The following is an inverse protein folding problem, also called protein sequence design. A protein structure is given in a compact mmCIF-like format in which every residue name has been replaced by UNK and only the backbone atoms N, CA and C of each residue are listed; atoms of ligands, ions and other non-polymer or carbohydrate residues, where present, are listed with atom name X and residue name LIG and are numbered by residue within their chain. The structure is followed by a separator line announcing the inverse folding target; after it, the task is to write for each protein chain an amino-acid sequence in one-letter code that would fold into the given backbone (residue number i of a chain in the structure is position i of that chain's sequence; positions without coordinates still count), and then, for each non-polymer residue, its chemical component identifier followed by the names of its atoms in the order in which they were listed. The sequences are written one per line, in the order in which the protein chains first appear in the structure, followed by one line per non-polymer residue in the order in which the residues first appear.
data_IF_598445370967
#
_entry.id   IF_598445370967
#
_cell.length_a   1.000
_cell.length_b   1.000
_cell.length_c   1.000
_cell.angle_alpha   90.00
_cell.angle_beta   90.00
_cell.angle_gamma   90.00
#
_symmetry.space_group_name_H-M   'P 1'
#
loop_
_entity.id
_entity.type
_entity.pdbx_description
1 polymer ?
#
# COMPACT_ATOMS: atom_id res chain seq x y z
N UNK A 1 62.81 -33.02 16.58
CA UNK A 1 63.73 -32.01 15.50
C UNK A 1 62.72 -31.29 14.93
N UNK A 2 62.70 -30.19 15.81
CA UNK A 2 63.37 -28.64 15.21
C UNK A 2 62.46 -28.10 14.09
N UNK A 3 62.54 -26.55 13.65
CA UNK A 3 62.52 -25.83 12.46
C UNK A 3 61.32 -25.93 11.53
N UNK A 4 61.26 -25.06 10.89
CA UNK A 4 60.89 -24.17 11.14
C UNK A 4 60.20 -23.32 9.91
N UNK A 5 59.56 -21.86 9.72
CA UNK A 5 59.65 -20.82 9.21
C UNK A 5 58.30 -21.04 7.90
N UNK A 6 57.01 -19.95 8.00
CA UNK A 6 57.46 -18.38 7.65
C UNK A 6 56.48 -17.85 7.06
N UNK A 7 55.41 -16.59 7.18
CA UNK A 7 54.33 -15.78 6.83
C UNK A 7 54.73 -15.29 5.29
N UNK A 8 53.52 -14.90 4.80
CA UNK A 8 53.48 -13.09 4.16
C UNK A 8 52.32 -13.07 4.41
N UNK A 9 52.42 -11.52 4.88
CA UNK A 9 52.26 -10.48 4.72
C UNK A 9 51.55 -9.27 4.76
N UNK A 10 51.50 -8.55 5.14
CA UNK A 10 50.49 -7.52 5.26
C UNK A 10 49.93 -6.38 3.79
N UNK A 11 48.81 -6.32 4.46
CA UNK A 11 48.16 -5.16 2.63
C UNK A 11 46.46 -5.11 2.49
N UNK A 12 46.20 -4.24 3.52
CA UNK A 12 44.83 -3.80 3.38
C UNK A 12 45.30 -1.88 3.70
N UNK A 13 44.34 -1.53 3.14
CA UNK A 13 44.45 -0.23 2.54
C UNK A 13 43.81 0.86 3.43
N UNK A 14 44.37 2.07 3.57
CA UNK A 14 43.50 3.32 4.20
C UNK A 14 42.89 3.85 3.40
N UNK A 15 41.35 4.31 3.68
CA UNK A 15 40.50 5.19 3.12
C UNK A 15 38.86 5.52 4.22
N UNK A 16 38.96 6.64 4.04
CA UNK A 16 37.54 7.49 4.92
C UNK A 16 36.27 7.63 4.32
N UNK A 17 35.24 7.50 4.94
CA UNK A 17 34.14 7.74 4.18
C UNK A 17 33.16 7.70 5.14
N UNK A 18 33.30 9.20 5.89
CA UNK A 18 32.21 9.07 7.07
C UNK A 18 31.85 10.75 7.37
N UNK A 19 30.79 11.11 6.96
CA UNK A 19 30.44 13.14 6.40
C UNK A 19 29.49 13.33 5.69
N UNK A 20 28.38 12.89 5.96
CA UNK A 20 27.30 13.63 4.66
C UNK A 20 26.40 13.95 6.12
N UNK A 21 26.13 15.53 6.46
CA UNK A 21 25.27 15.61 7.18
C UNK A 21 23.91 16.56 6.66
N UNK A 22 23.07 16.01 7.94
CA UNK A 22 21.33 16.61 7.20
C UNK A 22 21.39 18.04 7.22
N UNK A 23 20.33 18.12 6.42
CA UNK A 23 20.10 19.43 6.31
C UNK A 23 18.46 19.24 6.06
N UNK A 24 17.94 19.39 6.80
CA UNK A 24 15.92 19.62 6.85
C UNK A 24 16.04 21.13 6.91
N UNK A 25 14.65 21.45 6.52
CA UNK A 25 14.06 22.95 6.64
C UNK A 25 14.14 23.44 5.29
N UNK A 26 13.14 24.25 4.62
CA UNK A 26 11.67 24.85 5.39
C UNK A 26 10.74 24.46 4.29
N UNK A 27 9.37 24.37 5.02
CA UNK A 27 8.17 24.62 4.04
C UNK A 27 7.84 25.53 4.02
N UNK A 28 7.21 26.03 2.89
CA UNK A 28 6.28 27.15 2.67
C UNK A 28 5.35 27.31 1.78
N UNK A 29 4.03 26.60 2.28
CA UNK A 29 2.94 26.80 1.84
C UNK A 29 2.05 28.44 1.63
N UNK A 30 2.59 29.41 0.73
CA UNK A 30 1.06 30.42 0.82
C UNK A 30 0.00 30.45 0.02
N UNK A 31 -1.22 31.17 0.48
CA UNK A 31 -2.12 30.49 -0.07
C UNK A 31 -3.17 31.82 0.92
N UNK A 32 -3.52 32.46 -0.41
CA UNK A 32 -4.35 33.56 -0.12
C UNK A 32 -3.78 34.44 0.30
N UNK A 33 -3.98 35.86 -0.54
CA UNK A 33 -4.82 35.88 -1.42
C UNK A 33 -5.87 37.27 -1.34
N UNK A 34 -5.36 38.93 -1.98
CA UNK A 34 -6.32 39.29 -2.00
C UNK A 34 -6.56 40.22 -3.53
N UNK A 35 -7.43 40.75 -3.71
CA UNK A 35 -8.23 41.69 -5.38
C UNK A 35 -8.29 42.87 -5.21
N UNK A 36 -7.38 43.66 -5.53
CA UNK A 36 -7.91 44.66 -6.76
C UNK A 36 -6.83 45.22 -7.24
N UNK A 37 -6.96 45.61 -8.90
CA UNK A 37 -8.20 46.51 -9.08
C UNK A 37 -7.34 46.94 -10.38
N UNK A 38 -8.24 47.78 -11.46
CA UNK A 38 -7.73 48.13 -12.63
C UNK A 38 -6.88 48.33 -13.61
N UNK A 39 -6.58 48.58 -14.67
CA UNK A 39 -7.57 49.17 -15.87
C UNK A 39 -6.79 48.77 -17.05
N UNK A 40 -8.44 48.50 -17.95
CA UNK A 40 -9.12 48.42 -19.52
C UNK A 40 -7.89 48.01 -20.42
N UNK A 41 -8.78 47.81 -21.21
CA UNK A 41 -8.36 47.61 -22.85
C UNK A 41 -8.32 45.77 -23.22
N UNK A 42 -8.60 45.14 -24.33
CA UNK A 42 -9.39 45.85 -25.13
C UNK A 42 -10.56 44.45 -25.69
N UNK A 43 -11.64 44.63 -27.00
CA UNK A 43 -12.17 43.70 -27.02
C UNK A 43 -11.94 42.81 -28.42
N UNK A 44 -12.08 41.98 -28.40
CA UNK A 44 -12.30 41.20 -29.40
C UNK A 44 -13.21 39.54 -28.93
N UNK A 45 -14.61 39.68 -29.32
CA UNK A 45 -15.25 38.22 -29.35
C UNK A 45 -15.04 37.67 -30.47
N UNK A 46 -14.68 36.21 -30.18
CA UNK A 46 -14.38 34.70 -31.44
C UNK A 46 -14.59 33.39 -30.79
N UNK A 47 -15.70 33.16 -29.90
CA UNK A 47 -15.79 31.69 -29.88
C UNK A 47 -16.12 30.78 -30.64
N UNK A 48 -15.31 29.70 -30.85
CA UNK A 48 -15.72 28.59 -31.55
C UNK A 48 -16.05 28.04 -30.48
N UNK A 49 -17.50 27.06 -30.18
CA UNK A 49 -18.15 26.44 -31.03
C UNK A 49 -17.33 25.11 -30.62
N UNK A 50 -17.97 24.52 -30.03
CA UNK A 50 -18.45 22.91 -29.34
C UNK A 50 -17.62 21.95 -30.60
N UNK A 51 -17.26 21.20 -29.87
CA UNK A 51 -16.16 19.85 -30.42
C UNK A 51 -15.10 19.43 -30.74
N UNK A 52 -14.30 19.30 -29.85
CA UNK A 52 -13.15 18.70 -29.82
C UNK A 52 -13.70 17.27 -29.32
N UNK A 53 -14.39 16.54 -30.30
CA UNK A 53 -14.17 15.11 -29.65
C UNK A 53 -12.76 14.20 -29.01
N UNK A 54 -13.39 13.54 -28.21
CA UNK A 54 -12.99 12.81 -26.98
C UNK A 54 -11.60 12.12 -27.74
N UNK A 55 -10.36 13.06 -28.40
CA UNK A 55 -9.44 12.47 -28.86
C UNK A 55 -8.54 10.97 -27.80
N UNK A 56 -9.09 10.05 -28.11
CA UNK A 56 -8.43 8.57 -27.47
C UNK A 56 -6.80 8.68 -27.59
N UNK A 57 -6.46 9.36 -26.37
CA UNK A 57 -4.84 9.52 -26.58
C UNK A 57 -4.46 7.73 -26.83
N UNK A 58 -4.71 6.95 -27.26
CA UNK A 58 -4.30 5.72 -27.13
C UNK A 58 -2.74 4.97 -27.41
N UNK A 59 -2.08 6.26 -28.09
CA UNK A 59 -1.07 6.23 -29.03
C UNK A 59 0.35 6.42 -27.57
N UNK A 60 0.16 7.35 -26.84
CA UNK A 60 0.93 7.75 -26.20
C UNK A 60 1.38 6.70 -24.82
N UNK A 61 0.53 6.15 -24.42
CA UNK A 61 0.11 5.33 -23.50
C UNK A 61 0.74 3.84 -23.34
N UNK A 62 1.12 3.56 -24.92
CA UNK A 62 1.77 2.39 -25.04
C UNK A 62 3.84 2.21 -24.81
N UNK A 63 3.96 3.99 -24.83
CA UNK A 63 5.80 3.70 -24.73
C UNK A 63 5.84 4.29 -23.80
N UNK A 64 5.41 4.60 -22.59
CA UNK A 64 5.48 5.20 -21.51
C UNK A 64 4.66 4.98 -20.52
N UNK A 65 5.46 4.34 -19.60
CA UNK A 65 4.28 4.00 -18.32
C UNK A 65 4.05 5.53 -17.32
N UNK A 66 2.97 5.41 -16.89
CA UNK A 66 2.46 6.79 -16.27
C UNK A 66 3.12 6.73 -14.99
N UNK A 67 3.94 7.85 -13.81
CA UNK A 67 3.79 7.88 -12.48
C UNK A 67 2.89 6.81 -11.68
N UNK A 68 1.50 7.10 -11.68
CA UNK A 68 0.63 6.65 -11.09
C UNK A 68 -0.63 6.47 -11.35
N UNK A 69 -1.45 5.11 -11.66
CA UNK A 69 -2.52 4.42 -11.69
C UNK A 69 -3.91 5.86 -11.59
N UNK A 70 -4.28 7.03 -12.57
CA UNK A 70 -4.99 7.56 -12.25
C UNK A 70 -6.69 6.65 -12.16
N UNK A 71 -7.87 7.02 -11.51
CA UNK A 71 -8.61 6.26 -11.62
C UNK A 71 -9.44 6.55 -13.47
N UNK A 72 -9.54 7.52 -14.09
CA UNK A 72 -10.06 7.50 -15.40
C UNK A 72 -8.79 7.35 -16.54
N UNK A 73 -7.87 6.99 -16.42
CA UNK A 73 -6.89 5.95 -17.10
C UNK A 73 -7.30 4.62 -17.43
N UNK A 74 -7.32 4.07 -18.17
CA UNK A 74 -7.35 2.81 -19.19
C UNK A 74 -6.57 2.05 -18.98
N UNK A 75 -5.07 2.14 -17.90
CA UNK A 75 -4.05 1.28 -18.23
C UNK A 75 -4.25 0.30 -17.28
N UNK A 76 -4.30 -1.20 -17.77
CA UNK A 76 -4.34 -2.50 -17.29
C UNK A 76 -3.11 -2.47 -15.94
N UNK A 77 -3.64 -2.61 -14.57
CA UNK A 77 -3.06 -2.66 -13.73
C UNK A 77 -2.06 -3.76 -13.95
N UNK A 78 -2.19 -4.61 -14.18
CA UNK A 78 -0.86 -5.76 -14.52
C UNK A 78 0.17 -5.38 -15.32
N UNK A 79 -0.02 -5.00 -16.96
CA UNK A 79 0.53 -3.89 -17.58
C UNK A 79 1.54 -3.24 -17.03
N UNK A 80 1.02 -2.05 -16.22
CA UNK A 80 1.58 -0.87 -15.48
C UNK A 80 3.01 -1.38 -14.52
N UNK A 81 2.50 -2.80 -13.71
CA UNK A 81 2.89 -3.42 -12.37
C UNK A 81 4.18 -4.04 -13.01
N UNK A 82 3.98 -5.21 -13.95
CA UNK A 82 5.31 -5.79 -14.71
C UNK A 82 6.00 -4.86 -15.63
N UNK A 83 5.57 -3.63 -16.42
CA UNK A 83 6.33 -2.95 -17.16
C UNK A 83 6.90 -2.08 -16.27
N UNK A 84 6.91 -1.96 -14.74
CA UNK A 84 7.62 -0.89 -13.96
C UNK A 84 8.86 -1.92 -12.86
N UNK A 85 8.38 -2.79 -13.00
CA UNK A 85 9.49 -3.67 -12.53
C UNK A 85 10.45 -4.28 -13.68
N UNK A 86 10.14 -4.52 -14.90
CA UNK A 86 11.21 -4.54 -16.23
C UNK A 86 11.91 -3.44 -16.71
N UNK A 87 11.20 -2.09 -15.82
CA UNK A 87 11.72 -0.92 -16.80
C UNK A 87 11.19 -0.16 -17.66
N UNK A 88 10.42 -1.28 -18.32
CA UNK A 88 10.09 -0.59 -19.79
C UNK A 88 8.90 -1.12 -19.76
N UNK A 89 7.66 -0.39 -20.70
CA UNK A 89 6.54 -1.17 -21.05
C UNK A 89 6.61 -2.61 -21.53
N UNK A 90 5.86 -3.08 -21.25
CA UNK A 90 5.42 -4.82 -21.80
C UNK A 90 4.18 -5.44 -22.60
N UNK A 91 4.35 -5.89 -23.39
CA UNK A 91 3.01 -6.49 -24.25
C UNK A 91 2.08 -6.82 -22.92
N UNK A 92 0.59 -7.08 -23.52
CA UNK A 92 -0.27 -7.10 -22.89
C UNK A 92 -0.52 -8.54 -22.15
N UNK A 93 -0.12 -8.88 -23.03
CA UNK A 93 -0.14 -10.47 -23.16
C UNK A 93 0.70 -11.85 -22.53
N UNK A 94 2.40 -10.76 -22.30
CA UNK A 94 3.47 -11.06 -21.42
C UNK A 94 3.22 -11.78 -20.97
N UNK A 95 4.16 -12.73 -20.11
CA UNK A 95 3.96 -14.08 -19.08
C UNK A 95 3.69 -13.55 -17.92
N UNK A 96 4.60 -12.05 -17.64
CA UNK A 96 4.80 -11.34 -16.59
C UNK A 96 3.94 -10.68 -16.38
N UNK A 97 3.11 -10.18 -17.15
CA UNK A 97 1.74 -9.33 -17.32
C UNK A 97 0.53 -10.31 -16.74
N UNK A 98 0.42 -11.63 -17.63
CA UNK A 98 -0.79 -12.63 -17.19
C UNK A 98 -0.55 -13.02 -16.06
N UNK A 99 0.72 -13.29 -14.94
CA UNK A 99 1.45 -13.60 -14.10
C UNK A 99 1.21 -12.78 -12.80
N UNK A 100 0.99 -11.28 -13.15
CA UNK A 100 0.30 -10.27 -12.15
C UNK A 100 -0.84 -9.92 -12.30
N UNK A 101 -1.72 -10.35 -13.71
CA UNK A 101 -2.92 -10.11 -13.63
C UNK A 101 -3.63 -11.27 -12.72
N UNK A 102 -3.14 -12.30 -12.65
CA UNK A 102 -3.99 -13.68 -11.58
C UNK A 102 -3.31 -13.50 -10.24
N UNK A 103 -2.65 -12.72 -9.92
CA UNK A 103 -2.17 -12.26 -8.37
C UNK A 103 -2.96 -11.42 -8.13
N UNK A 104 -3.32 -9.98 -9.09
CA UNK A 104 -4.31 -8.85 -8.83
C UNK A 104 -5.75 -9.61 -8.39
N UNK A 105 -6.13 -10.59 -9.33
CA UNK A 105 -7.52 -11.28 -9.38
C UNK A 105 -7.65 -11.87 -8.25
N UNK A 106 -6.80 -12.89 -7.81
CA UNK A 106 -6.67 -13.16 -6.23
C UNK A 106 -6.56 -12.07 -5.33
N UNK A 107 -6.11 -11.69 -5.70
CA UNK A 107 -6.00 -9.93 -4.27
C UNK A 107 -7.73 -9.54 -4.39
N UNK A 108 -8.11 -9.37 -5.28
CA UNK A 108 -9.05 -8.36 -5.04
C UNK A 108 -10.28 -9.10 -4.62
N UNK A 109 -10.22 -10.37 -4.67
CA UNK A 109 -11.04 -11.37 -3.81
C UNK A 109 -10.99 -11.21 -2.19
N UNK A 110 -10.49 -10.93 -1.98
CA UNK A 110 -9.30 -10.78 -0.40
C UNK A 110 -9.64 -9.37 0.18
N UNK A 111 -9.46 -8.23 -0.62
CA UNK A 111 -9.34 -6.94 -0.43
C UNK A 111 -10.29 -5.74 -0.33
N UNK A 112 -11.18 -4.97 0.52
CA UNK A 112 -11.98 -4.35 -0.03
C UNK A 112 -11.41 -3.19 -1.70
N UNK A 113 -10.12 -2.71 -1.91
CA UNK A 113 -9.63 -2.34 -2.79
C UNK A 113 -9.98 -2.79 -4.51
N UNK A 114 -9.96 -2.13 -5.25
CA UNK A 114 -9.93 -2.32 -6.41
C UNK A 114 -8.73 -2.61 -6.99
N UNK A 115 -7.95 -3.55 -8.11
CA UNK A 115 -7.16 -3.75 -8.42
C UNK A 115 -5.96 -2.35 -8.37
N UNK A 116 -6.10 -1.41 -9.45
CA UNK A 116 -5.49 -0.42 -9.21
C UNK A 116 -5.12 0.37 -8.23
N UNK A 117 -5.56 0.49 -7.23
CA UNK A 117 -5.49 0.77 -5.83
C UNK A 117 -4.46 -0.08 -5.40
N UNK A 118 -4.47 -1.73 -5.26
CA UNK A 118 -3.66 -2.45 -4.85
C UNK A 118 -2.60 -2.46 -5.65
N UNK A 119 -2.46 -2.04 -6.85
CA UNK A 119 -1.46 -1.74 -8.03
C UNK A 119 -0.57 -1.05 -7.13
N UNK A 120 -1.32 0.66 -7.47
CA UNK A 120 -0.90 1.56 -6.92
C UNK A 120 0.17 1.39 -4.91
N UNK A 121 -0.68 1.04 -4.34
CA UNK A 121 -0.16 0.65 -3.15
C UNK A 121 1.20 -0.26 -2.77
N UNK A 122 1.30 -1.03 -4.33
CA UNK A 122 2.64 -2.37 -4.47
C UNK A 122 3.70 -1.79 -4.60
N UNK A 123 3.36 -0.78 -5.72
CA UNK A 123 4.70 0.03 -5.74
C UNK A 123 4.81 0.90 -4.55
N UNK A 124 4.27 1.93 -4.41
CA UNK A 124 4.36 2.14 -3.10
C UNK A 124 5.56 1.84 -1.77
N UNK A 125 4.90 0.31 -1.63
CA UNK A 125 5.59 -0.30 -1.07
C UNK A 125 7.15 -1.08 -1.14
N UNK A 126 7.14 -1.22 -2.83
CA UNK A 126 8.18 -1.81 -2.99
C UNK A 126 9.10 -0.88 -2.75
N UNK A 127 8.82 0.90 -3.20
CA UNK A 127 9.86 1.75 -3.11
C UNK A 127 10.50 1.90 -1.62
N UNK A 128 9.32 2.19 -0.62
CA UNK A 128 9.99 2.22 0.40
C UNK A 128 10.47 0.92 0.87
N UNK A 129 10.56 -0.11 0.69
CA UNK A 129 10.99 -1.41 0.87
C UNK A 129 12.61 -1.35 -0.03
N UNK A 130 12.75 -0.68 -0.88
CA UNK A 130 14.11 -0.69 -1.96
C UNK A 130 14.96 0.45 -1.15
N UNK A 131 14.48 1.74 -0.50
CA UNK A 131 14.98 2.79 0.07
C UNK A 131 15.65 1.98 1.52
N UNK A 132 15.08 0.93 2.43
CA UNK A 132 15.65 0.34 3.46
C UNK A 132 16.83 -0.57 3.07
N UNK A 133 17.03 -0.90 1.46
CA UNK A 133 17.63 -2.34 1.10
C UNK A 133 17.26 -3.71 1.38
N UNK A 134 15.82 -3.63 0.90
CA UNK A 134 15.22 -4.79 0.91
C UNK A 134 14.09 -4.75 -0.02
N UNK A 135 14.65 -4.67 -1.64
CA UNK A 135 13.84 -4.94 -2.57
C UNK A 135 12.95 -6.07 -2.59
N UNK A 136 11.91 -6.16 -3.24
CA UNK A 136 11.01 -7.40 -3.14
C UNK A 136 10.23 -6.93 -4.88
N UNK A 137 9.94 -8.32 -5.64
CA UNK A 137 9.50 -8.33 -6.24
C UNK A 137 7.39 -7.94 -6.06
N UNK A 138 6.91 -6.88 -7.20
CA UNK A 138 5.49 -6.76 -6.60
C UNK A 138 4.26 -8.20 -6.93
N UNK A 139 4.36 -8.95 -7.67
CA UNK A 139 4.28 -10.07 -6.95
C UNK A 139 4.24 -11.09 -5.83
N UNK A 140 5.46 -11.29 -5.33
CA UNK A 140 5.61 -11.37 -3.99
C UNK A 140 5.09 -10.83 -3.04
N UNK A 141 4.74 -9.93 -3.34
CA UNK A 141 3.86 -9.04 -2.07
C UNK A 141 2.47 -9.15 -2.55
N UNK A 142 2.28 -8.88 -3.40
CA UNK A 142 0.52 -9.18 -3.45
C UNK A 142 0.13 -10.72 -3.20
N UNK A 143 1.02 -11.49 -3.55
CA UNK A 143 0.52 -13.09 -3.34
C UNK A 143 0.71 -13.38 -1.70
N UNK A 144 1.71 -12.76 -1.32
CA UNK A 144 2.08 -12.91 0.33
C UNK A 144 0.87 -12.41 1.17
N UNK A 145 0.82 -10.55 0.97
CA UNK A 145 -0.48 -10.43 1.31
C UNK A 145 -1.73 -10.75 1.04
N UNK A 146 -1.56 -11.05 0.00
CA UNK A 146 -3.25 -11.83 -0.48
C UNK A 146 -3.95 -13.36 0.10
N UNK A 147 -2.46 -13.93 0.18
CA UNK A 147 -2.36 -14.83 0.94
C UNK A 147 -3.11 -15.18 2.35
N UNK A 148 -2.26 -14.07 3.17
CA UNK A 148 -3.03 -13.93 4.63
C UNK A 148 -4.22 -13.36 4.52
N UNK A 149 -4.65 -12.08 3.87
CA UNK A 149 -6.35 -11.68 3.72
C UNK A 149 -7.42 -12.72 3.62
N UNK A 150 -6.75 -13.74 2.54
CA UNK A 150 -7.73 -14.68 2.11
C UNK A 150 -8.01 -15.52 3.01
N UNK A 151 -7.28 -16.03 4.48
CA UNK A 151 -7.60 -16.42 5.12
C UNK A 151 -8.94 -15.94 6.74
N UNK A 152 -8.88 -14.84 6.15
CA UNK A 152 -10.35 -13.68 6.84
C UNK A 152 -11.61 -14.61 6.24
N UNK A 153 -11.74 -14.94 5.34
CA UNK A 153 -13.50 -15.98 4.42
C UNK A 153 -13.69 -14.68 3.85
N UNK A 154 -15.13 -14.32 5.03
CA UNK A 154 -15.88 -13.53 4.35
C UNK A 154 -15.73 -11.59 4.22
N UNK A 155 -14.88 -11.70 5.33
CA UNK A 155 -13.98 -10.72 5.47
C UNK A 155 -13.01 -9.46 5.08
N UNK A 156 -13.16 -9.37 3.77
CA UNK A 156 -12.39 -8.27 3.45
C UNK A 156 -11.34 -7.53 4.18
N UNK A 157 -9.75 -7.66 3.80
CA UNK A 157 -8.86 -6.73 4.61
C UNK A 157 -8.56 -5.17 3.74
N UNK A 158 -8.10 -4.24 4.38
CA UNK A 158 -7.85 -3.16 3.59
C UNK A 158 -6.00 -3.66 3.50
N UNK A 159 -5.68 -3.22 1.61
CA UNK A 159 -4.68 -3.75 1.52
C UNK A 159 -3.59 -2.96 1.77
N UNK A 160 -3.93 -1.49 2.13
CA UNK A 160 -2.65 -0.77 2.73
C UNK A 160 -2.64 -0.57 3.95
N UNK A 161 -3.16 -0.88 5.20
CA UNK A 161 -3.13 -1.26 6.23
C UNK A 161 -1.80 -2.33 6.58
N UNK A 162 -2.13 -3.15 5.81
CA UNK A 162 -1.44 -4.78 5.52
C UNK A 162 -0.11 -4.21 4.92
N UNK A 163 -0.15 -3.46 3.82
CA UNK A 163 1.29 -3.12 3.40
C UNK A 163 2.09 -2.16 4.37
N UNK A 164 1.65 -1.36 5.17
CA UNK A 164 2.02 -0.67 6.83
C UNK A 164 2.93 -1.76 7.94
N UNK A 165 1.91 -2.29 8.13
CA UNK A 165 1.99 -3.45 9.12
C UNK A 165 3.47 -4.12 8.29
N UNK A 166 3.39 -4.62 7.07
CA UNK A 166 4.45 -5.56 6.80
C UNK A 166 5.62 -4.58 6.28
N UNK A 167 5.71 -3.10 6.05
CA UNK A 167 6.71 -2.13 5.80
C UNK A 167 7.33 -1.93 7.41
N UNK A 168 6.51 -1.91 8.52
CA UNK A 168 6.78 -1.51 9.79
C UNK A 168 7.87 -2.81 10.09
N UNK A 169 7.66 -3.93 10.14
CA UNK A 169 8.06 -5.05 10.28
C UNK A 169 9.08 -5.51 9.87
N UNK A 170 9.36 -5.34 7.98
CA UNK A 170 10.54 -5.29 7.31
C UNK A 170 11.60 -4.03 7.95
N UNK A 171 11.16 -2.63 8.36
CA UNK A 171 11.99 -1.94 9.07
C UNK A 171 12.72 -2.41 10.22
N UNK A 172 11.99 -3.15 11.14
CA UNK A 172 12.86 -3.46 12.10
C UNK A 172 13.71 -4.96 12.05
N UNK A 173 14.17 -4.91 11.05
CA UNK A 173 14.85 -6.01 10.54
C UNK A 173 14.37 -7.68 10.39
N UNK A 174 13.45 -7.64 10.09
CA UNK A 174 12.82 -9.08 9.73
C UNK A 174 13.51 -9.32 8.26
N UNK A 175 12.92 -10.58 7.51
CA UNK A 175 12.78 -10.80 6.80
C UNK A 175 11.99 -11.15 6.54
N UNK A 176 11.54 -11.33 4.64
CA UNK A 176 10.34 -11.23 4.18
C UNK A 176 9.29 -12.18 4.91
N UNK A 177 9.89 -14.20 5.18
CA UNK A 177 9.30 -14.78 5.53
C UNK A 177 8.76 -14.41 7.10
N UNK A 178 9.34 -13.85 7.64
CA UNK A 178 9.14 -13.69 9.14
C UNK A 178 8.35 -12.12 9.54
N UNK A 179 8.34 -11.31 8.40
CA UNK A 179 7.63 -10.37 8.46
C UNK A 179 5.94 -10.36 8.18
N UNK A 180 5.70 -11.45 7.08
CA UNK A 180 4.65 -12.00 6.93
C UNK A 180 3.80 -13.47 7.83
N UNK A 181 4.72 -14.05 7.83
CA UNK A 181 4.25 -14.76 9.49
C UNK A 181 4.06 -14.06 10.95
N UNK A 182 4.47 -12.97 10.94
CA UNK A 182 4.23 -11.81 11.73
C UNK A 182 3.24 -11.00 11.39
N UNK A 183 2.51 -11.24 10.59
CA UNK A 183 1.44 -10.57 10.28
C UNK A 183 0.49 -11.53 9.93
N UNK A 184 0.67 -12.32 9.48
CA UNK A 184 -0.66 -13.46 9.50
C UNK A 184 -0.89 -14.22 10.94
N UNK A 185 0.12 -13.76 11.83
CA UNK A 185 -0.54 -13.83 13.62
C UNK A 185 -1.19 -12.83 13.69
N UNK A 186 -1.30 -11.85 12.99
CA UNK A 186 -2.18 -10.57 13.88
C UNK A 186 -3.51 -10.72 13.19
N UNK A 187 -3.52 -11.11 11.61
CA UNK A 187 -5.13 -11.28 10.66
C UNK A 187 -5.36 -12.26 11.12
N UNK A 188 -4.98 -13.34 11.81
CA UNK A 188 -5.93 -14.51 12.33
C UNK A 188 -7.17 -14.15 13.25
N UNK A 189 -8.38 -14.47 12.28
CA UNK A 189 -9.56 -14.31 13.41
C UNK A 189 -8.92 -14.94 14.90
N UNK A 190 -9.28 -14.12 16.19
CA UNK A 190 -9.47 -14.60 16.95
C UNK A 190 -10.79 -15.87 17.37
N UNK A 191 -9.88 -16.61 17.51
CA UNK A 191 -11.26 -18.20 17.79
C UNK A 191 -11.98 -17.88 18.31
N UNK A 192 -13.23 -17.90 17.94
CA UNK A 192 -14.02 -16.94 18.39
C UNK A 192 -14.29 -17.71 20.37
N UNK A 193 -14.15 -16.91 20.97
CA UNK A 193 -14.05 -16.44 22.30
C UNK A 193 -15.39 -17.44 22.56
N UNK A 194 -15.22 -18.38 23.39
CA UNK A 194 -16.62 -19.44 23.30
C UNK A 194 -17.55 -18.70 24.38
N UNK A 195 -18.43 -18.40 23.56
CA UNK A 195 -20.07 -17.72 24.29
C UNK A 195 -20.25 -18.18 25.54
N UNK A 196 -19.54 -17.38 25.85
CA UNK A 196 -20.17 -17.41 27.96
C UNK A 196 -21.48 -17.66 27.51
N UNK A 197 -22.35 -18.92 28.33
CA UNK A 197 -23.65 -18.96 27.88
C UNK A 197 -24.45 -18.01 28.76
N UNK A 198 -25.07 -17.24 28.82
CA UNK A 198 -25.75 -16.44 29.65
C UNK A 198 -26.51 -16.68 30.81
N UNK A 199 -26.23 -16.49 32.12
CA UNK A 199 -25.98 -16.62 33.56
C UNK A 199 -27.43 -16.73 33.91
N UNK A 200 -28.04 -18.32 33.79
CA UNK A 200 -28.82 -18.40 33.70
C UNK A 200 -29.51 -18.41 35.13
N UNK A 201 -29.34 -17.06 36.17
CA UNK A 201 -30.09 -16.49 36.81
C UNK A 201 -29.54 -15.18 37.66
N UNK A 202 -30.18 -14.53 37.00
CA UNK A 202 -30.81 -13.06 37.58
C UNK A 202 -32.36 -12.73 37.36
N UNK A 203 -33.22 -12.68 38.72
CA UNK A 203 -34.15 -12.80 38.40
C UNK A 203 -34.68 -11.35 38.40
N UNK A 204 -35.34 -10.99 37.76
CA UNK A 204 -35.95 -9.30 37.67
C UNK A 204 -36.42 -8.36 38.79
N UNK A 205 -35.77 -7.68 39.64
CA UNK A 205 -36.36 -7.13 40.66
C UNK A 205 -37.56 -6.74 41.01
N UNK A 206 -38.00 -7.08 41.92
CA UNK A 206 -39.26 -7.06 42.46
C UNK A 206 -40.15 -5.92 42.29
N UNK A 207 -41.41 -5.66 41.81
CA UNK A 207 -42.33 -4.94 41.77
C UNK A 207 -42.19 -4.49 43.18
N UNK A 208 -42.39 -2.97 44.01
CA UNK A 208 -42.87 -2.78 45.04
C UNK A 208 -44.09 -2.93 45.12
N UNK A 209 -44.50 -3.81 46.56
CA UNK A 209 -46.10 -4.04 46.60
C UNK A 209 -47.29 -3.16 46.71
N UNK A 210 -48.13 -3.51 46.25
CA UNK A 210 -49.57 -2.52 46.25
C UNK A 210 -50.15 -2.00 47.80
N UNK A 211 -50.30 -1.16 48.40
CA UNK A 211 -50.77 -0.91 49.67
C UNK A 211 -52.47 -1.17 49.50
N UNK A 212 -52.83 -1.75 50.72
CA UNK A 212 -54.39 -2.17 51.25
C UNK A 212 -54.53 -1.25 52.35
N UNK A 213 -56.04 -1.24 52.57
CA UNK A 213 -56.42 -0.60 54.11
C UNK A 213 -56.62 0.76 54.27
N UNK A 214 -57.06 1.89 54.83
CA UNK A 214 -58.04 1.82 55.48
C UNK A 214 -58.43 0.92 56.98
N UNK A 215 -58.66 2.12 57.67
CA UNK A 215 -59.31 2.85 58.37
C UNK A 215 -59.01 3.76 59.31
N UNK A 216 -60.23 4.45 60.26
CA UNK A 216 -61.86 3.80 59.86
C UNK A 216 -62.07 5.91 59.72
#
# INVERSE_FOLDING_TARGET
MRSLAAGPLAGLLTGPLAGLAALLMLSACDRGGETSGETSGETSSAAPDRGDDGAIVASTAEDHLPGWLSPTDGTDPARWLAGREAGHPLPGDAAEVRELRESLDRARSAFVEDKRMIANRTVQLGQMLSEIGKPESYRGLIDGLGAIASVRGRRKSLYGEMCQHYYNTRAQGADHAAALARLAARERPEAAAPEIPPDPARPPAGQPGGQPGGQP
#
